data_IF_269099677795
#
_entry.id   IF_269099677795
#
_cell.length_a   1.000
_cell.length_b   1.000
_cell.length_c   1.000
_cell.angle_alpha   90.00
_cell.angle_beta   90.00
_cell.angle_gamma   90.00
#
_symmetry.space_group_name_H-M   'P 1'
#
loop_
_entity.id
_entity.type
_entity.pdbx_description
1 polymer ?
#
# COMPACT_ATOMS: atom_id res chain seq x y z
N UNK A 1 -67.84 4.44 -5.54
CA UNK A 1 -66.86 4.32 -6.41
C UNK A 1 -65.23 5.36 -6.18
N UNK A 2 -64.65 4.88 -7.16
CA UNK A 2 -63.52 5.17 -6.32
C UNK A 2 -62.46 4.71 -5.45
N UNK A 3 -61.55 4.16 -5.09
CA UNK A 3 -60.64 2.86 -5.98
C UNK A 3 -59.63 3.91 -6.75
N UNK A 4 -58.86 4.45 -5.72
CA UNK A 4 -57.13 4.33 -6.20
C UNK A 4 -55.92 4.14 -4.88
N UNK A 5 -55.87 2.75 -5.52
CA UNK A 5 -54.49 2.14 -4.51
C UNK A 5 -53.10 2.75 -5.39
N UNK A 6 -52.86 3.64 -4.39
CA UNK A 6 -51.13 3.90 -4.65
C UNK A 6 -50.19 2.66 -4.54
N UNK A 7 -50.39 2.02 -5.34
CA UNK A 7 -48.63 1.15 -5.29
C UNK A 7 -47.31 2.18 -5.44
N UNK A 8 -46.78 2.02 -4.03
CA UNK A 8 -45.58 2.55 -3.42
C UNK A 8 -44.46 1.68 -4.80
N UNK A 9 -43.77 2.38 -5.31
CA UNK A 9 -42.68 1.72 -5.82
C UNK A 9 -41.45 1.47 -4.54
N UNK A 10 -41.12 -0.23 -4.55
CA UNK A 10 -40.23 -0.34 -3.53
C UNK A 10 -39.10 0.24 -4.59
N UNK A 11 -38.12 0.86 -4.33
CA UNK A 11 -37.00 1.62 -4.49
C UNK A 11 -36.19 0.93 -3.87
N UNK A 12 -35.34 -0.51 -4.86
CA UNK A 12 -34.31 -1.23 -4.23
C UNK A 12 -32.94 0.02 -3.85
N UNK A 13 -32.70 -0.04 -2.81
CA UNK A 13 -31.69 0.46 -2.48
C UNK A 13 -30.34 -0.01 -2.91
N UNK A 14 -29.99 -0.03 -4.36
CA UNK A 14 -29.00 -0.80 -4.43
C UNK A 14 -27.85 -0.63 -3.39
N UNK A 15 -27.19 -0.93 -2.86
CA UNK A 15 -25.77 -0.27 -1.94
C UNK A 15 -24.79 -0.63 -2.69
N UNK A 16 -24.52 0.57 -3.93
CA UNK A 16 -23.26 0.23 -4.46
C UNK A 16 -21.95 -0.28 -3.11
N UNK A 17 -21.41 -1.18 -3.11
CA UNK A 17 -20.39 -1.25 -1.98
C UNK A 17 -19.25 -0.63 -3.17
N UNK A 18 -18.87 0.63 -2.80
CA UNK A 18 -17.73 1.25 -3.19
C UNK A 18 -16.21 0.69 -2.76
N UNK A 19 -16.16 -0.18 -3.49
CA UNK A 19 -14.51 -0.78 -3.07
C UNK A 19 -13.71 0.00 -2.55
N UNK A 20 -13.43 -0.01 -1.19
CA UNK A 20 -12.42 0.61 -0.46
C UNK A 20 -11.27 -0.11 -1.10
N UNK A 21 -10.20 0.54 -0.91
CA UNK A 21 -8.89 0.28 -0.84
C UNK A 21 -7.57 -0.13 -0.29
N UNK A 22 -8.67 -1.92 -0.50
CA UNK A 22 -8.33 -2.91 0.43
C UNK A 22 -6.73 -2.31 0.26
N UNK A 23 -5.81 -2.26 1.41
CA UNK A 23 -4.58 -3.10 2.03
C UNK A 23 -4.68 -4.11 1.14
N UNK A 24 -3.37 -4.49 0.48
CA UNK A 24 -3.09 -5.65 0.07
C UNK A 24 -2.00 -6.65 0.52
N UNK A 25 -2.15 -7.75 0.45
CA UNK A 25 -0.49 -8.50 0.89
C UNK A 25 -0.64 -9.65 -0.09
N UNK A 26 0.56 -10.61 0.04
CA UNK A 26 1.21 -11.54 -0.73
C UNK A 26 2.01 -12.37 0.54
N UNK A 27 1.68 -13.51 0.53
CA UNK A 27 2.36 -14.86 1.28
C UNK A 27 3.68 -15.36 0.68
N UNK A 28 4.87 -15.40 1.49
CA UNK A 28 5.84 -15.90 1.24
C UNK A 28 6.08 -17.21 2.38
N UNK A 29 5.95 -17.98 2.24
CA UNK A 29 6.48 -19.01 3.42
C UNK A 29 5.36 -18.81 4.69
N UNK A 30 6.11 -18.79 5.60
CA UNK A 30 5.16 -17.73 6.87
C UNK A 30 4.94 -16.41 6.69
N UNK A 31 5.49 -15.96 5.98
CA UNK A 31 5.26 -14.52 5.70
C UNK A 31 4.54 -13.95 4.70
N UNK A 32 3.79 -12.87 5.48
CA UNK A 32 2.59 -12.22 5.20
C UNK A 32 3.29 -10.70 4.89
N UNK A 33 3.70 -10.39 3.55
CA UNK A 33 3.52 -9.09 3.06
C UNK A 33 2.81 -7.95 2.72
N UNK A 34 2.18 -6.95 3.56
CA UNK A 34 1.55 -6.06 3.31
C UNK A 34 1.90 -5.00 2.82
N UNK A 35 1.45 -4.48 1.62
CA UNK A 35 1.49 -3.55 0.52
C UNK A 35 1.18 -2.02 0.58
N UNK A 36 1.57 -1.02 0.17
CA UNK A 36 0.18 0.08 -0.43
C UNK A 36 1.50 0.67 -1.34
N UNK A 37 0.86 1.91 -2.31
CA UNK A 37 0.71 2.90 -2.35
C UNK A 37 0.17 3.89 -2.86
N UNK A 38 0.58 5.07 -2.42
CA UNK A 38 -0.57 5.97 -1.36
C UNK A 38 0.50 7.56 -2.05
N UNK A 39 -0.01 8.56 -2.58
CA UNK A 39 -0.01 9.84 -2.79
C UNK A 39 0.16 10.37 -1.82
N UNK A 40 1.27 10.90 -1.43
CA UNK A 40 1.73 11.96 -0.21
C UNK A 40 0.70 13.09 0.07
N UNK A 41 0.08 13.69 -0.45
CA UNK A 41 -1.27 15.04 -0.18
C UNK A 41 -2.21 13.93 0.65
N UNK A 42 -2.20 12.67 0.54
CA UNK A 42 -3.30 12.19 1.31
C UNK A 42 -3.17 11.74 2.57
N UNK A 43 -1.70 12.21 2.94
CA UNK A 43 -1.34 11.98 4.59
C UNK A 43 -1.53 13.12 5.24
N UNK A 44 -2.08 13.75 6.26
CA UNK A 44 -2.33 14.26 7.06
C UNK A 44 -1.00 14.96 7.28
N UNK A 45 -0.73 16.32 7.59
CA UNK A 45 0.61 17.49 7.41
C UNK A 45 1.35 16.90 8.96
N UNK A 46 0.29 16.77 9.96
CA UNK A 46 1.16 16.13 11.10
C UNK A 46 2.02 14.66 10.72
N UNK A 47 1.17 14.14 10.48
CA UNK A 47 1.63 12.44 9.93
C UNK A 47 2.89 12.77 8.77
N UNK A 48 2.81 13.41 8.20
CA UNK A 48 4.31 13.55 7.09
C UNK A 48 5.41 14.85 7.58
N UNK A 49 4.99 15.05 8.33
CA UNK A 49 6.29 16.14 9.20
C UNK A 49 6.53 15.10 10.20
N UNK A 50 6.20 14.27 10.73
CA UNK A 50 6.50 13.56 11.79
C UNK A 50 7.38 12.32 11.28
N UNK A 51 7.71 12.03 10.00
CA UNK A 51 8.29 10.67 9.00
C UNK A 51 9.37 11.61 8.19
N UNK A 52 9.49 12.88 8.10
CA UNK A 52 10.06 13.84 7.51
C UNK A 52 9.71 13.57 5.76
N UNK A 53 8.25 13.40 5.30
CA UNK A 53 7.58 12.68 4.25
C UNK A 53 7.34 14.62 3.56
N UNK A 54 7.89 14.78 1.90
CA UNK A 54 7.27 16.24 1.44
C UNK A 54 5.74 15.83 0.40
N UNK A 55 4.77 16.20 0.96
CA UNK A 55 3.49 16.11 0.59
C UNK A 55 3.99 17.04 -1.03
N UNK A 56 3.41 16.46 -2.00
CA UNK A 56 3.51 16.84 -3.22
C UNK A 56 2.58 15.89 -4.12
N UNK A 57 1.96 16.75 -5.44
CA UNK A 57 0.97 15.86 -6.19
C UNK A 57 1.71 15.15 -7.12
N UNK A 58 3.10 15.20 -7.12
CA UNK A 58 3.95 14.17 -7.67
C UNK A 58 4.60 13.34 -7.10
N UNK A 59 4.37 12.97 -5.98
CA UNK A 59 5.01 12.36 -4.95
C UNK A 59 3.55 11.07 -3.94
N UNK A 60 4.89 10.30 -3.81
CA UNK A 60 3.84 9.13 -3.65
C UNK A 60 4.70 8.44 -2.09
N UNK A 61 4.05 7.34 -1.58
CA UNK A 61 4.72 6.30 -0.84
C UNK A 61 4.92 5.07 -1.37
N UNK A 62 5.44 4.21 -1.27
CA UNK A 62 5.84 2.35 -1.04
C UNK A 62 5.88 2.45 0.33
N UNK A 63 4.88 1.80 0.90
CA UNK A 63 4.60 1.30 2.58
C UNK A 63 4.82 -0.22 2.20
N UNK A 64 5.78 -0.30 3.04
CA UNK A 64 5.88 -2.24 3.22
C UNK A 64 5.71 -2.77 5.03
N UNK A 65 4.87 -3.65 5.55
CA UNK A 65 4.93 -4.29 6.27
C UNK A 65 5.24 -5.50 6.19
N UNK A 66 6.22 -6.64 7.40
CA UNK A 66 5.56 -8.11 7.12
C UNK A 66 5.59 -8.63 8.43
N UNK A 67 4.14 -9.45 8.60
CA UNK A 67 3.93 -10.40 9.73
C UNK A 67 3.81 -11.78 9.39
N UNK A 68 4.84 -12.57 10.84
CA UNK A 68 5.52 -13.70 10.25
C UNK A 68 3.67 -14.88 11.20
N UNK A 69 3.45 -15.55 10.35
CA UNK A 69 2.05 -16.41 10.79
C UNK A 69 2.90 -17.73 11.81
N UNK A 70 2.80 -17.89 12.71
CA UNK A 70 3.13 -18.42 13.39
C UNK A 70 2.22 -19.99 13.75
N UNK A 71 2.63 -20.93 14.74
CA UNK A 71 2.28 -22.47 14.33
C UNK A 71 0.58 -22.50 15.60
N UNK A 72 0.90 -21.39 16.23
CA UNK A 72 -0.16 -21.69 17.15
C UNK A 72 -1.58 -20.47 16.51
N UNK A 73 -1.41 -20.16 15.36
CA UNK A 73 -2.40 -19.09 14.70
C UNK A 73 -2.41 -17.64 14.85
N UNK A 74 -1.42 -17.07 15.85
CA UNK A 74 -1.07 -16.12 15.81
C UNK A 74 -0.28 -15.25 14.84
N UNK A 75 -0.22 -14.05 15.19
CA UNK A 75 0.76 -12.83 13.77
C UNK A 75 1.72 -12.24 14.53
N UNK A 76 3.08 -11.73 14.23
CA UNK A 76 3.48 -11.37 14.90
C UNK A 76 4.59 -10.53 13.78
N UNK A 77 4.63 -9.22 13.87
CA UNK A 77 4.97 -8.32 12.98
C UNK A 77 6.66 -8.41 13.26
N UNK A 78 7.54 -8.41 12.00
CA UNK A 78 8.49 -8.71 11.86
C UNK A 78 9.59 -7.39 11.39
N UNK A 79 10.66 -7.57 11.75
CA UNK A 79 11.63 -6.77 10.50
C UNK A 79 11.93 -7.58 9.62
N UNK A 80 12.91 -6.31 8.40
CA UNK A 80 13.13 -7.19 7.38
C UNK A 80 14.58 -6.37 6.78
N UNK A 81 15.23 -6.90 6.44
CA UNK A 81 16.41 -6.26 5.33
C UNK A 81 15.44 -6.17 4.09
N UNK A 82 15.74 -5.25 3.32
CA UNK A 82 15.40 -4.71 2.38
C UNK A 82 16.34 -3.92 1.28
N UNK A 83 16.16 -4.16 -0.05
CA UNK A 83 16.57 -3.57 -0.83
C UNK A 83 15.79 -3.42 -1.97
N UNK A 84 14.87 -2.21 -3.38
CA UNK A 84 14.03 -1.88 -3.59
C UNK A 84 14.50 -1.21 -4.74
N UNK A 85 13.46 -0.95 -5.72
CA UNK A 85 13.95 -0.45 -7.10
C UNK A 85 12.43 -0.20 -7.81
N UNK A 86 12.59 0.82 -8.30
CA UNK A 86 11.24 1.27 -8.99
C UNK A 86 11.46 2.04 -10.44
N UNK A 87 10.73 1.96 -11.38
CA UNK A 87 11.38 1.94 -12.76
C UNK A 87 9.50 2.40 -13.36
N UNK A 88 9.56 3.42 -14.28
CA UNK A 88 8.58 3.61 -15.31
C UNK A 88 8.46 3.22 -16.70
N UNK A 89 7.87 2.96 -17.61
CA UNK A 89 8.10 2.79 -18.55
C UNK A 89 8.97 4.07 -19.98
N UNK A 90 9.76 5.00 -19.07
CA UNK A 90 10.16 5.27 -19.80
C UNK A 90 11.59 5.92 -19.27
N UNK A 91 12.06 6.16 -18.15
CA UNK A 91 13.20 6.25 -17.61
C UNK A 91 13.93 4.73 -16.97
N UNK A 92 14.85 5.32 -17.01
CA UNK A 92 16.18 4.01 -16.26
C UNK A 92 15.24 4.11 -14.53
N UNK A 93 15.05 3.09 -13.98
CA UNK A 93 15.21 2.80 -12.75
C UNK A 93 16.10 3.27 -11.61
N UNK A 94 15.58 3.55 -10.85
CA UNK A 94 16.35 3.68 -9.63
C UNK A 94 16.18 3.43 -7.96
N UNK A 95 17.11 3.31 -6.93
CA UNK A 95 16.99 2.56 -6.17
C UNK A 95 15.75 3.41 -4.91
N UNK A 96 14.98 2.46 -4.13
CA UNK A 96 14.28 3.17 -3.13
C UNK A 96 15.36 3.01 -2.02
N UNK A 97 14.94 4.04 -1.32
CA UNK A 97 15.42 4.63 0.04
C UNK A 97 14.44 4.64 0.44
N UNK A 98 14.51 3.21 2.06
CA UNK A 98 13.57 3.35 2.92
C UNK A 98 13.88 3.70 4.28
N UNK A 99 12.71 4.28 4.62
CA UNK A 99 13.10 4.35 6.27
C UNK A 99 12.23 3.59 7.12
N UNK A 100 12.41 2.75 8.08
CA UNK A 100 12.05 2.41 9.16
C UNK A 100 11.29 2.92 9.78
N UNK A 101 9.99 2.90 10.55
CA UNK A 101 9.26 3.67 11.09
C UNK A 101 8.00 2.46 12.10
N UNK A 102 8.05 2.80 13.64
CA UNK A 102 7.92 1.79 14.45
C UNK A 102 6.19 2.55 14.80
N UNK A 103 5.68 2.19 15.04
CA UNK A 103 4.28 2.48 15.67
C UNK A 103 3.59 1.53 16.35
N UNK A 104 4.07 1.39 17.99
CA UNK A 104 3.79 0.30 19.08
C UNK A 104 4.01 -0.94 18.24
N UNK A 105 3.87 -2.02 18.23
CA UNK A 105 4.24 -3.28 17.42
C UNK A 105 3.90 -3.31 16.29
N UNK A 106 3.63 -2.48 15.70
CA UNK A 106 3.60 -2.17 13.61
C UNK A 106 5.48 -1.79 13.46
N UNK A 107 5.44 -2.16 12.21
CA UNK A 107 7.08 -1.68 11.69
C UNK A 107 7.00 -1.76 10.46
N UNK A 108 6.93 -0.46 9.94
CA UNK A 108 7.01 -0.14 8.32
C UNK A 108 7.87 0.32 7.99
N UNK A 109 7.92 0.08 6.56
CA UNK A 109 9.30 0.54 5.91
C UNK A 109 8.56 1.69 4.50
N UNK A 110 8.57 2.66 4.59
CA UNK A 110 8.61 3.80 3.56
C UNK A 110 9.33 4.24 3.05
N UNK A 111 8.83 4.64 1.54
CA UNK A 111 10.15 4.91 0.36
C UNK A 111 9.23 5.53 -0.49
N UNK A 112 9.45 7.13 -0.33
CA UNK A 112 9.08 8.27 -1.15
C UNK A 112 9.82 8.20 -2.21
N UNK A 113 8.73 7.99 -3.37
CA UNK A 113 9.15 8.51 -4.85
C UNK A 113 8.71 9.80 -5.72
N UNK A 114 8.97 10.13 -6.76
CA UNK A 114 8.11 11.47 -7.70
C UNK A 114 8.14 10.03 -8.83
N UNK A 115 6.69 10.78 -9.51
CA UNK A 115 6.27 10.24 -10.53
C UNK A 115 5.14 10.99 -11.35
N UNK A 116 5.18 10.75 -12.72
CA UNK A 116 4.45 11.79 -13.56
C UNK A 116 3.15 11.09 -13.78
N UNK A 117 1.74 11.56 -14.09
CA UNK A 117 0.85 11.80 -14.03
C UNK A 117 0.56 10.61 -14.86
N UNK A 118 -0.46 9.33 -14.63
CA UNK A 118 -0.91 8.22 -15.71
C UNK A 118 0.12 7.46 -15.67
N UNK A 119 1.05 7.26 -14.82
CA UNK A 119 2.67 6.51 -14.58
C UNK A 119 2.26 5.35 -14.25
N UNK A 120 2.56 4.07 -15.28
CA UNK A 120 3.08 2.75 -14.63
C UNK A 120 4.10 2.45 -14.20
N UNK A 121 4.33 2.35 -12.54
CA UNK A 121 5.37 2.02 -11.91
C UNK A 121 4.94 0.91 -11.66
N UNK A 122 6.81 0.46 -11.53
CA UNK A 122 6.78 -1.43 -11.49
C UNK A 122 7.69 -1.01 -10.28
N UNK A 123 7.34 -2.03 -9.47
CA UNK A 123 8.64 -1.89 -8.22
C UNK A 123 8.72 -4.05 -8.54
N UNK A 124 10.46 -3.74 -7.84
CA UNK A 124 10.96 -4.94 -7.33
C UNK A 124 11.56 -4.43 -5.99
N UNK A 125 11.30 -5.58 -5.33
CA UNK A 125 11.93 -5.37 -3.59
C UNK A 125 12.11 -7.14 -3.49
N UNK A 126 14.21 -6.71 -2.73
CA UNK A 126 14.09 -8.49 -2.58
C UNK A 126 14.25 -7.95 -0.85
N UNK A 127 13.65 -8.30 -0.20
CA UNK A 127 13.45 -8.57 1.34
C UNK A 127 13.63 -10.04 1.92
N UNK A 128 13.67 -9.97 3.44
CA UNK A 128 14.25 -10.97 4.51
C UNK A 128 13.99 -10.46 5.52
N UNK A 129 12.67 -11.30 6.03
CA UNK A 129 12.18 -11.24 7.68
C UNK A 129 13.24 -11.54 8.48
N UNK A 130 13.11 -10.71 9.25
CA UNK A 130 13.81 -11.07 10.59
C UNK A 130 13.41 -13.00 11.22
N UNK A 131 14.89 -13.81 10.86
CA UNK A 131 14.39 -15.13 11.21
C UNK A 131 13.91 -15.72 10.18
N UNK A 132 13.89 -15.39 8.79
CA UNK A 132 13.89 -16.01 7.77
C UNK A 132 15.51 -16.10 7.39
N UNK A 133 16.12 -17.49 6.66
CA UNK A 133 16.94 -18.06 6.02
C UNK A 133 17.07 -17.45 4.59
N UNK A 134 15.91 -17.47 4.17
CA UNK A 134 15.77 -17.15 2.52
C UNK A 134 15.72 -15.53 2.17
N UNK A 135 16.15 -14.74 1.17
CA UNK A 135 15.60 -13.71 0.95
C UNK A 135 14.48 -13.63 -0.45
N UNK A 136 13.14 -12.86 -0.40
CA UNK A 136 12.35 -13.11 -0.95
C UNK A 136 11.95 -12.08 -2.49
N UNK A 137 11.66 -12.50 -3.29
CA UNK A 137 11.33 -11.11 -4.05
C UNK A 137 9.96 -10.83 -4.09
N UNK A 138 9.13 -9.47 -3.94
CA UNK A 138 8.26 -9.00 -4.37
C UNK A 138 8.54 -7.85 -5.48
N UNK A 139 7.17 -8.51 -6.02
CA UNK A 139 7.10 -7.39 -7.64
C UNK A 139 5.70 -6.56 -7.45
N UNK A 140 5.42 -5.52 -8.13
CA UNK A 140 4.49 -4.33 -7.73
C UNK A 140 4.19 -4.17 -9.27
N UNK A 141 3.42 -3.83 -9.80
CA UNK A 141 2.80 -3.21 -11.35
C UNK A 141 1.73 -2.28 -10.51
N UNK A 142 1.62 -0.85 -10.57
CA UNK A 142 1.02 0.35 -10.06
C UNK A 142 0.80 1.64 -10.98
N UNK A 143 -0.38 1.77 -11.83
CA UNK A 143 -0.76 2.88 -12.02
C UNK A 143 -1.48 4.19 -10.90
N UNK A 144 -0.32 5.08 -11.41
CA UNK A 144 -0.47 6.34 -10.54
C UNK A 144 -0.87 7.40 -11.38
N UNK A 145 -1.68 8.57 -10.12
CA UNK A 145 -2.31 9.13 -11.41
C UNK A 145 -2.14 11.04 -10.01
N UNK A 146 -1.34 11.66 -10.65
CA UNK A 146 -1.10 12.94 -10.01
C UNK A 146 -2.26 13.58 -9.24
N UNK A 147 -2.14 13.96 -8.39
CA UNK A 147 -3.21 14.92 -7.75
C UNK A 147 -3.24 16.32 -8.46
N UNK A 148 -4.70 16.88 -8.18
CA UNK A 148 -5.09 18.38 -8.97
C UNK A 148 -5.09 19.65 -7.92
#
# INVERSE_FOLDING_TARGET
MNQLKLLLPLFALLILAVPGRAQQSEMFGPYELHYSVVNTTFLAPEVASTYGIVRATDRAILNLAVREHLADGSTVGRTMQLQGRTWDLIQKGHDLEFTEVREGEAIYYLADFKFINEDWRFFEVLFRPEGADTTYTFELKQQLYSDE
#
